data_IF_129029562503
#
_entry.id   IF_129029562503
#
_cell.length_a   1.000
_cell.length_b   1.000
_cell.length_c   1.000
_cell.angle_alpha   90.00
_cell.angle_beta   90.00
_cell.angle_gamma   90.00
#
_symmetry.space_group_name_H-M   'P 1'
#
loop_
_entity.id
_entity.type
_entity.pdbx_description
1 polymer ?
#
# COMPACT_ATOMS: atom_id res chain seq x y z
N UNK A 1 -23.47 29.23 -7.77
CA UNK A 1 -23.50 30.21 -8.95
C UNK A 1 -21.95 29.91 -9.07
N UNK A 2 -21.60 29.29 -10.06
CA UNK A 2 -20.30 29.89 -10.86
C UNK A 2 -20.70 31.18 -10.84
N UNK A 3 -19.49 32.08 -10.50
CA UNK A 3 -19.77 33.85 -10.77
C UNK A 3 -18.58 33.84 -11.72
N UNK A 4 -18.91 34.39 -12.67
CA UNK A 4 -17.95 34.58 -13.83
C UNK A 4 -16.91 36.09 -13.70
N UNK A 5 -16.16 35.38 -13.10
CA UNK A 5 -14.54 36.49 -13.07
C UNK A 5 -13.36 35.53 -12.14
N UNK A 6 -13.12 34.65 -13.40
CA UNK A 6 -11.56 34.36 -12.90
C UNK A 6 -11.06 33.72 -15.07
N UNK A 7 -9.95 34.90 -14.62
CA UNK A 7 -9.10 34.61 -16.33
C UNK A 7 -8.59 33.27 -16.63
N UNK A 8 -8.95 32.21 -16.26
CA UNK A 8 -8.71 30.97 -16.38
C UNK A 8 -9.92 29.83 -17.10
N UNK A 9 -9.97 29.62 -17.98
CA UNK A 9 -10.81 28.88 -19.03
C UNK A 9 -10.63 27.73 -18.78
N UNK A 10 -11.66 26.86 -18.07
CA UNK A 10 -12.01 25.37 -17.45
C UNK A 10 -12.02 25.23 -16.27
N UNK A 11 -12.11 26.56 -15.00
CA UNK A 11 -12.44 26.39 -13.99
C UNK A 11 -14.25 25.66 -13.48
N UNK A 12 -14.65 26.22 -14.56
CA UNK A 12 -16.34 25.69 -14.36
C UNK A 12 -16.71 24.66 -15.18
N UNK A 13 -15.79 23.91 -15.43
CA UNK A 13 -15.82 23.14 -16.34
C UNK A 13 -15.52 21.33 -15.59
N UNK A 14 -15.03 21.79 -14.76
CA UNK A 14 -14.42 20.31 -13.86
C UNK A 14 -15.19 20.34 -12.87
N UNK A 15 -15.69 18.85 -12.72
CA UNK A 15 -16.56 18.37 -11.87
C UNK A 15 -15.83 18.44 -10.45
N UNK A 16 -16.75 18.83 -9.57
CA UNK A 16 -16.03 18.83 -7.97
C UNK A 16 -16.27 17.42 -7.56
N UNK A 17 -15.35 17.75 -6.37
CA UNK A 17 -14.89 16.40 -5.63
C UNK A 17 -14.63 16.77 -4.06
N UNK A 18 -14.36 15.62 -3.25
CA UNK A 18 -13.66 16.08 -1.60
C UNK A 18 -14.98 16.25 -0.71
N UNK A 19 -14.36 17.00 0.33
CA UNK A 19 -15.67 17.06 1.40
C UNK A 19 -15.97 18.63 0.86
N UNK A 20 -16.87 18.56 0.62
CA UNK A 20 -18.05 19.45 0.50
C UNK A 20 -18.35 20.26 1.89
N UNK A 21 -18.81 19.96 2.40
CA UNK A 21 -19.46 19.94 3.87
C UNK A 21 -19.04 18.85 4.82
N UNK A 22 -19.52 18.77 6.57
CA UNK A 22 -19.78 17.69 7.09
C UNK A 22 -20.32 16.74 6.92
N UNK A 23 -21.50 17.11 5.89
CA UNK A 23 -21.80 15.82 5.49
C UNK A 23 -22.46 15.37 3.89
N UNK A 24 -21.46 16.61 3.34
CA UNK A 24 -21.34 15.67 1.91
C UNK A 24 -20.14 15.72 1.28
N UNK A 25 -19.92 14.84 0.40
CA UNK A 25 -19.06 14.04 -0.08
C UNK A 25 -18.85 13.83 -1.80
N UNK A 26 -18.34 14.30 -2.74
CA UNK A 26 -18.23 14.72 -3.95
C UNK A 26 -17.57 13.26 -4.30
N UNK A 27 -17.40 12.00 -5.00
CA UNK A 27 -16.58 11.24 -5.66
C UNK A 27 -16.65 11.59 -6.75
N UNK A 28 -15.48 11.45 -7.63
CA UNK A 28 -15.05 11.91 -9.06
C UNK A 28 -15.36 10.71 -9.84
N UNK A 29 -15.86 11.11 -11.59
CA UNK A 29 -16.18 9.75 -12.29
C UNK A 29 -15.56 8.66 -12.21
N UNK A 30 -15.53 7.94 -12.88
CA UNK A 30 -14.53 6.45 -13.01
C UNK A 30 -13.20 6.65 -13.63
N UNK A 31 -11.80 6.30 -13.06
CA UNK A 31 -11.22 6.53 -13.43
C UNK A 31 -10.03 7.99 -13.53
N UNK A 32 -11.36 8.97 -12.78
CA UNK A 32 -10.38 10.31 -12.89
C UNK A 32 -9.76 10.66 -11.41
N UNK A 33 -9.29 11.19 -11.47
CA UNK A 33 -8.48 11.50 -9.98
C UNK A 33 -9.15 13.15 -9.27
N UNK A 34 -9.10 13.42 -7.64
CA UNK A 34 -9.49 14.17 -7.17
C UNK A 34 -8.51 14.88 -6.65
N UNK A 35 -8.08 16.45 -7.17
CA UNK A 35 -7.06 16.94 -6.92
C UNK A 35 -7.32 17.54 -5.66
N UNK A 36 -6.10 18.24 -4.82
CA UNK A 36 -5.99 19.00 -3.41
C UNK A 36 -7.10 20.39 -3.29
N UNK A 37 -7.13 20.75 -4.85
CA UNK A 37 -8.35 21.93 -4.86
C UNK A 37 -9.72 21.47 -4.88
N UNK A 38 -9.76 19.84 -4.88
CA UNK A 38 -11.71 19.42 -5.20
C UNK A 38 -11.61 19.01 -6.50
N UNK A 39 -11.19 19.19 -7.24
CA UNK A 39 -11.53 19.50 -8.97
C UNK A 39 -11.31 17.69 -9.04
N UNK A 40 -11.82 17.42 -10.00
CA UNK A 40 -11.89 15.77 -10.80
C UNK A 40 -10.87 16.64 -12.16
N UNK A 41 -10.40 15.41 -12.98
CA UNK A 41 -9.50 15.62 -13.77
C UNK A 41 -7.99 14.17 -14.00
N UNK A 42 -7.60 14.27 -14.76
CA UNK A 42 -6.53 12.99 -15.20
C UNK A 42 -5.02 13.00 -15.76
N UNK A 43 -4.71 14.74 -15.37
CA UNK A 43 -3.37 15.02 -15.50
C UNK A 43 -2.68 15.03 -14.32
N UNK A 44 -1.09 14.67 -14.30
CA UNK A 44 -0.64 14.57 -12.97
C UNK A 44 -0.74 15.35 -11.72
N UNK A 45 -0.68 16.76 -12.36
CA UNK A 45 -1.75 17.68 -11.09
C UNK A 45 -2.66 17.25 -10.36
N UNK A 46 -3.63 16.74 -10.60
CA UNK A 46 -4.84 15.73 -10.32
C UNK A 46 -4.24 14.77 -9.63
N UNK A 47 -3.59 13.75 -10.33
CA UNK A 47 -3.52 12.44 -9.78
C UNK A 47 -2.46 11.46 -9.01
N UNK A 48 -1.45 12.56 -8.75
CA UNK A 48 -0.21 12.78 -8.40
C UNK A 48 0.04 12.46 -6.90
N UNK A 49 -0.05 11.58 -5.72
CA UNK A 49 -0.18 11.95 -4.50
C UNK A 49 0.44 13.11 -4.21
N UNK A 50 2.04 13.06 -4.86
CA UNK A 50 3.43 14.30 -4.18
C UNK A 50 1.83 15.77 -4.88
N UNK A 51 1.15 15.70 -5.80
CA UNK A 51 0.82 17.40 -6.27
C UNK A 51 -0.71 17.29 -5.17
N UNK A 52 -0.94 16.25 -3.89
CA UNK A 52 -2.00 16.36 -2.91
C UNK A 52 -3.47 15.39 -3.54
N UNK A 53 -3.66 14.50 -4.83
CA UNK A 53 -4.20 13.89 -4.77
C UNK A 53 -5.20 13.46 -3.79
N UNK A 54 -6.53 12.69 -3.80
CA UNK A 54 -7.21 12.87 -2.74
C UNK A 54 -7.75 11.48 -2.81
N UNK A 55 -7.53 10.24 -2.34
CA UNK A 55 -8.04 8.86 -2.59
C UNK A 55 -9.04 8.42 -1.82
N UNK A 56 -9.79 8.98 -1.18
CA UNK A 56 -11.12 8.55 -1.08
C UNK A 56 -11.86 9.32 -2.02
N UNK A 57 -11.73 9.97 -2.72
CA UNK A 57 -12.41 10.99 -3.85
C UNK A 57 -12.16 10.99 -5.47
N UNK A 58 -11.24 9.71 -5.38
CA UNK A 58 -10.62 9.76 -6.85
C UNK A 58 -9.39 8.87 -7.16
N UNK A 59 -8.84 8.14 -8.57
CA UNK A 59 -7.42 7.33 -7.97
C UNK A 59 -6.57 7.94 -8.28
N UNK A 60 -5.97 7.56 -7.32
CA UNK A 60 -4.52 8.51 -6.91
C UNK A 60 -3.03 7.46 -7.15
N UNK A 61 -2.20 8.29 -8.19
CA UNK A 61 -1.15 7.47 -8.13
C UNK A 61 0.39 7.82 -7.24
N UNK A 62 1.04 6.98 -7.32
CA UNK A 62 2.35 6.90 -6.01
C UNK A 62 3.57 5.83 -6.89
N UNK A 63 4.70 6.24 -5.68
CA UNK A 63 5.66 5.32 -5.99
C UNK A 63 6.55 5.91 -6.89
N UNK A 64 7.68 5.97 -7.09
CA UNK A 64 8.59 6.28 -7.84
C UNK A 64 8.55 6.26 -9.29
N UNK A 65 7.31 5.50 -9.82
CA UNK A 65 6.78 5.74 -10.86
C UNK A 65 6.45 7.24 -11.42
N UNK A 66 7.24 8.27 -11.72
CA UNK A 66 6.79 9.50 -12.72
C UNK A 66 6.91 10.49 -11.37
N UNK A 67 7.57 10.28 -10.60
CA UNK A 67 7.79 10.77 -9.31
C UNK A 67 5.86 11.08 -8.72
N UNK A 68 5.72 10.44 -8.79
CA UNK A 68 3.78 10.53 -7.96
C UNK A 68 4.12 10.35 -6.66
N UNK A 69 5.11 10.08 -5.66
CA UNK A 69 5.24 10.14 -4.48
C UNK A 69 4.45 9.39 -3.01
N UNK A 70 4.30 9.75 -1.93
CA UNK A 70 3.90 8.69 -1.46
C UNK A 70 2.40 8.79 -1.15
N UNK A 71 1.66 7.75 -0.73
CA UNK A 71 0.05 7.86 -0.60
C UNK A 71 0.34 8.31 1.09
N UNK A 72 -1.39 9.17 1.02
CA UNK A 72 -1.86 9.57 2.44
C UNK A 72 -1.88 8.14 3.64
N UNK A 73 -1.21 8.77 4.95
CA UNK A 73 -0.95 7.97 5.90
C UNK A 73 -1.84 6.56 5.94
N UNK A 74 -2.78 6.50 5.37
CA UNK A 74 -4.22 5.03 5.60
C UNK A 74 -3.78 4.26 4.29
N UNK A 75 -3.50 4.72 3.51
CA UNK A 75 -3.14 3.92 1.68
C UNK A 75 -2.05 3.35 1.63
N UNK A 76 -1.67 1.99 1.29
CA UNK A 76 -0.64 1.72 0.37
C UNK A 76 -0.58 1.58 -1.00
N UNK A 77 0.96 1.81 -0.95
CA UNK A 77 0.99 2.47 -2.42
C UNK A 77 1.18 0.80 -3.19
N UNK A 78 0.54 -0.03 -4.09
CA UNK A 78 0.64 -0.79 -5.06
C UNK A 78 2.03 -0.88 -5.89
N UNK A 79 2.08 -1.93 -6.06
CA UNK A 79 3.21 -1.75 -7.28
C UNK A 79 2.81 -1.39 -8.24
N UNK A 80 1.60 -1.41 -8.85
CA UNK A 80 1.38 -0.83 -10.08
C UNK A 80 0.93 0.48 -10.16
N UNK A 81 1.44 1.53 -8.79
CA UNK A 81 1.54 2.52 -9.08
C UNK A 81 0.39 3.57 -8.53
N UNK A 82 -0.69 3.03 -7.87
CA UNK A 82 -1.82 3.48 -7.41
C UNK A 82 -1.90 3.28 -5.50
N UNK A 83 -2.91 4.17 -5.17
CA UNK A 83 -3.10 4.26 -3.69
C UNK A 83 -4.29 3.99 -3.50
N UNK A 84 -4.31 2.44 -2.42
CA UNK A 84 -5.68 1.81 -1.88
C UNK A 84 -5.57 0.62 -0.90
N UNK A 85 -6.21 0.61 -0.35
CA UNK A 85 -6.82 -0.18 1.38
C UNK A 85 -6.85 -1.67 1.29
N UNK A 86 -7.16 -2.46 0.01
CA UNK A 86 -7.13 -3.64 0.24
C UNK A 86 -5.86 -4.67 -0.04
N UNK A 87 -5.85 -6.08 0.04
CA UNK A 87 -4.84 -6.83 -0.05
C UNK A 87 -3.90 -6.40 -1.25
N UNK A 88 -4.91 -6.18 -2.47
CA UNK A 88 -4.03 -5.71 -3.49
C UNK A 88 -3.53 -4.90 -3.86
N UNK A 89 -3.52 -4.10 -2.93
CA UNK A 89 -2.46 -2.79 -2.64
C UNK A 89 -1.34 -2.95 -1.45
N UNK A 90 -2.13 -3.63 -0.46
CA UNK A 90 -1.05 -3.66 0.63
C UNK A 90 -0.40 -4.22 1.12
N UNK A 91 -0.77 -5.76 0.51
CA UNK A 91 -0.14 -7.11 1.15
C UNK A 91 1.35 -7.01 0.31
N UNK A 92 2.36 -7.17 1.10
CA UNK A 92 3.94 -7.09 1.10
C UNK A 92 4.64 -7.01 -0.60
N UNK A 93 3.91 -8.48 -1.13
CA UNK A 93 4.43 -8.67 -2.62
C UNK A 93 3.84 -7.67 -3.62
N UNK A 94 2.76 -6.97 -3.35
CA UNK A 94 1.73 -5.72 -4.17
C UNK A 94 1.81 -4.53 -4.12
N UNK A 95 2.68 -4.22 -2.29
CA UNK A 95 3.14 -2.84 -2.12
C UNK A 95 4.31 -2.09 -2.00
N UNK A 96 4.34 -1.12 -2.75
CA UNK A 96 5.91 -0.73 -2.66
C UNK A 96 6.25 0.24 -1.48
N UNK A 97 7.09 -0.27 -0.53
CA UNK A 97 7.57 -0.44 0.59
C UNK A 97 8.53 1.76 0.79
N UNK A 98 8.12 2.37 1.30
CA UNK A 98 8.30 3.62 1.28
C UNK A 98 7.63 4.32 0.86
N UNK A 99 6.92 3.72 -0.06
CA UNK A 99 5.92 5.06 -1.24
C UNK A 99 4.11 4.87 -0.18
N UNK A 100 3.35 3.92 0.88
CA UNK A 100 2.46 3.81 1.31
C UNK A 100 3.13 2.80 2.75
N UNK A 101 1.87 3.00 3.57
CA UNK A 101 1.53 1.62 4.84
C UNK A 101 1.01 0.44 4.17
N UNK A 102 2.32 -0.48 3.14
CA UNK A 102 2.14 -1.87 3.20
C UNK A 102 1.96 -2.68 4.74
N UNK A 103 1.30 -3.74 4.60
CA UNK A 103 1.28 -4.78 5.16
C UNK A 103 2.59 -5.43 5.71
N UNK A 104 2.72 -5.85 6.84
CA UNK A 104 4.28 -6.76 7.74
C UNK A 104 3.60 -7.87 7.03
N UNK A 105 4.46 -8.92 7.27
CA UNK A 105 4.34 -10.08 6.12
C UNK A 105 3.51 -11.22 7.29
N UNK A 106 2.49 -10.58 8.23
CA UNK A 106 1.07 -11.55 8.36
C UNK A 106 1.42 -13.17 9.20
N UNK A 107 2.82 -13.32 9.21
CA UNK A 107 3.17 -14.58 9.62
C UNK A 107 3.25 -14.31 11.17
N UNK A 108 2.49 -15.21 12.19
CA UNK A 108 3.42 -15.60 13.68
C UNK A 108 4.67 -16.82 13.45
N UNK A 109 5.61 -16.33 14.41
CA UNK A 109 6.34 -17.50 14.78
C UNK A 109 5.79 -18.72 14.52
N UNK A 110 4.71 -18.81 15.33
CA UNK A 110 3.78 -20.51 15.13
C UNK A 110 3.34 -20.42 13.93
N UNK A 111 2.92 -20.04 12.86
CA UNK A 111 2.76 -20.21 11.55
C UNK A 111 4.68 -20.92 10.91
N UNK A 112 5.55 -19.95 11.28
CA UNK A 112 6.38 -20.23 11.14
C UNK A 112 6.99 -22.17 11.22
N UNK A 113 7.09 -21.99 12.65
CA UNK A 113 7.09 -23.33 13.43
C UNK A 113 6.29 -24.39 12.71
N UNK A 114 5.01 -24.69 12.09
CA UNK A 114 3.93 -25.27 11.57
C UNK A 114 4.29 -25.81 10.23
N UNK A 115 5.20 -24.96 9.52
CA UNK A 115 5.73 -25.39 8.06
C UNK A 115 6.88 -25.86 8.38
N UNK A 116 7.82 -26.00 9.22
CA UNK A 116 8.50 -26.89 9.69
C UNK A 116 8.82 -28.06 10.62
N UNK A 117 8.20 -29.09 9.46
CA UNK A 117 8.15 -30.22 10.30
C UNK A 117 8.99 -31.41 11.10
N UNK A 118 9.41 -31.06 12.18
CA UNK A 118 10.19 -31.60 12.79
C UNK A 118 9.87 -32.75 13.15
N UNK A 119 10.32 -33.95 12.50
CA UNK A 119 11.00 -34.92 12.38
C UNK A 119 12.51 -35.40 13.42
N UNK A 120 12.83 -34.44 13.62
CA UNK A 120 14.04 -34.39 13.91
C UNK A 120 14.31 -33.11 15.00
N UNK A 121 14.49 -33.02 16.58
CA UNK A 121 14.92 -31.84 17.26
C UNK A 121 14.85 -30.38 17.09
N UNK A 122 14.22 -29.81 16.55
CA UNK A 122 14.27 -28.59 15.13
C UNK A 122 14.06 -27.53 15.95
N UNK A 123 14.07 -27.76 17.46
CA UNK A 123 13.88 -26.27 18.42
C UNK A 123 15.39 -25.54 18.36
N UNK A 124 16.55 -26.26 18.02
CA UNK A 124 17.56 -25.85 18.14
C UNK A 124 17.78 -25.41 16.73
N UNK A 125 17.29 -24.91 15.49
CA UNK A 125 17.46 -25.22 14.19
C UNK A 125 16.97 -22.97 14.18
N UNK A 126 15.58 -23.25 14.56
CA UNK A 126 14.69 -21.90 14.07
C UNK A 126 14.94 -21.58 14.97
N UNK A 127 15.68 -19.96 14.88
CA UNK A 127 14.96 -19.17 16.19
C UNK A 127 14.46 -17.93 15.66
N UNK A 128 12.85 -17.96 15.88
CA UNK A 128 11.95 -16.65 15.16
C UNK A 128 11.37 -15.75 16.82
N UNK A 129 11.25 -14.38 16.22
CA UNK A 129 11.29 -13.08 17.02
C UNK A 129 9.91 -12.25 16.27
N UNK A 130 9.13 -12.01 17.12
CA UNK A 130 7.87 -11.26 16.48
C UNK A 130 8.17 -10.34 17.52
N UNK A 131 6.96 -8.84 16.43
CA UNK A 131 7.23 -7.45 16.50
C UNK A 131 6.14 -7.32 18.08
N UNK A 132 5.84 -6.37 18.00
CA UNK A 132 4.48 -5.82 19.14
C UNK A 132 3.40 -5.91 18.22
N UNK A 133 3.23 -6.41 17.08
CA UNK A 133 1.78 -6.32 16.75
C UNK A 133 2.02 -7.90 16.48
N UNK A 134 2.48 -8.65 16.57
CA UNK A 134 2.26 -10.32 16.64
C UNK A 134 3.26 -11.05 15.47
N UNK A 135 3.85 -9.96 14.34
CA UNK A 135 4.91 -10.85 13.19
C UNK A 135 5.83 -11.09 13.63
N UNK A 136 6.54 -12.02 12.63
CA UNK A 136 7.65 -12.28 12.41
C UNK A 136 8.76 -11.27 11.94
N UNK A 137 9.45 -10.46 13.06
CA UNK A 137 10.64 -9.40 13.02
C UNK A 137 11.99 -9.81 12.63
N UNK A 138 12.24 -11.17 12.90
CA UNK A 138 13.84 -12.08 12.63
C UNK A 138 13.22 -13.62 12.78
N UNK A 139 13.39 -13.88 11.29
CA UNK A 139 13.90 -15.18 11.59
C UNK A 139 15.03 -15.53 11.17
N UNK A 140 15.87 -17.02 11.79
CA UNK A 140 17.19 -17.02 11.97
C UNK A 140 17.14 -18.79 12.04
N UNK A 141 17.53 -19.56 10.94
CA UNK A 141 17.58 -20.93 10.37
C UNK A 141 18.89 -20.80 10.34
N UNK A 142 19.28 -22.13 11.70
CA UNK A 142 20.96 -22.61 11.62
C UNK A 142 22.39 -21.61 11.67
N UNK A 143 21.71 -20.62 12.54
CA UNK A 143 22.27 -19.36 12.45
C UNK A 143 22.43 -18.39 11.63
N UNK A 144 21.59 -19.07 10.67
CA UNK A 144 21.76 -17.52 9.17
C UNK A 144 20.36 -16.66 9.31
N UNK A 145 20.62 -15.13 9.58
CA UNK A 145 19.34 -14.93 9.45
C UNK A 145 18.76 -14.46 8.59
N UNK A 146 17.75 -14.66 7.77
CA UNK A 146 16.79 -14.32 6.78
C UNK A 146 16.70 -13.47 6.77
N UNK A 147 16.69 -12.53 5.17
CA UNK A 147 16.23 -11.33 4.94
C UNK A 147 14.66 -11.30 4.49
N UNK A 148 13.83 -10.37 4.58
CA UNK A 148 12.39 -10.57 4.37
C UNK A 148 12.10 -10.98 2.94
N UNK A 149 12.92 -10.91 1.92
CA UNK A 149 13.03 -12.24 0.58
C UNK A 149 12.84 -13.18 1.03
N UNK A 150 13.78 -13.80 1.56
CA UNK A 150 14.16 -15.29 1.84
C UNK A 150 12.56 -15.37 2.76
N UNK A 151 12.43 -14.94 4.03
CA UNK A 151 11.23 -14.89 4.19
C UNK A 151 9.62 -15.05 3.44
N UNK A 152 9.40 -14.58 2.67
CA UNK A 152 8.62 -14.94 1.80
C UNK A 152 8.80 -15.74 1.11
N UNK A 153 10.08 -16.20 0.65
CA UNK A 153 9.90 -17.70 -0.46
C UNK A 153 9.57 -18.48 0.56
N UNK A 154 10.08 -18.78 1.89
CA UNK A 154 9.98 -19.87 2.53
C UNK A 154 8.10 -19.83 2.92
N UNK A 155 7.48 -18.77 3.23
CA UNK A 155 6.29 -18.93 3.28
C UNK A 155 5.28 -19.24 1.88
N UNK A 156 5.72 -19.19 0.51
CA UNK A 156 5.41 -19.78 -0.55
C UNK A 156 5.89 -21.62 -0.53
N UNK A 157 6.73 -21.66 -0.15
CA UNK A 157 6.65 -23.18 -0.14
C UNK A 157 5.45 -24.04 0.02
N UNK A 158 4.75 -25.00 0.05
CA UNK A 158 3.89 -26.06 0.39
C UNK A 158 4.80 -26.64 1.95
N UNK A 159 5.46 -26.82 1.67
CA UNK A 159 6.80 -27.96 2.82
C UNK A 159 7.83 -27.31 2.52
N UNK A 160 9.05 -27.44 3.52
CA UNK A 160 10.42 -26.83 3.32
C UNK A 160 11.07 -28.11 2.75
N UNK A 161 10.37 -29.72 2.28
CA UNK A 161 10.83 -30.93 1.98
C UNK A 161 10.63 -30.38 0.70
N UNK A 162 10.35 -29.37 0.33
CA UNK A 162 10.94 -29.40 -1.33
C UNK A 162 11.74 -28.12 -2.15
N UNK A 163 12.91 -28.00 -1.13
CA UNK A 163 13.55 -27.46 -0.91
C UNK A 163 14.91 -28.82 -0.69
#
# INVERSE_FOLDING_TARGET
TCNEDSTKENKCSAARCGKISESETLQCPSGQCCNSEGYCGTSENFCYSSKGCQPLYGVCQCGENNDAGTCSSDYCCSKKGYCGTTTAFCAKENCQSGFGKCEENGYTCADVESKFIVNDNSNEIVNCQENEDGYVSKLTIKNKELSNDDLNYIYKLKTLKSL
#
